data_IF_572832474946
#
_entry.id   IF_572832474946
#
_cell.length_a   1.000
_cell.length_b   1.000
_cell.length_c   1.000
_cell.angle_alpha   90.00
_cell.angle_beta   90.00
_cell.angle_gamma   90.00
#
_symmetry.space_group_name_H-M   'P 1'
#
loop_
_entity.id
_entity.type
_entity.pdbx_description
1 polymer ?
#
# COMPACT_ATOMS: atom_id res chain seq x y z
N UNK A 1 -6.14 -4.50 -27.26
CA UNK A 1 -5.89 -3.91 -26.97
C UNK A 1 -6.52 -2.23 -26.92
N UNK A 2 -6.58 -1.45 -25.81
CA UNK A 2 -7.76 -0.44 -25.99
C UNK A 2 -6.60 0.87 -26.58
N UNK A 3 -6.80 2.14 -27.46
CA UNK A 3 -6.19 3.35 -28.01
C UNK A 3 -5.58 3.63 -26.63
N UNK A 4 -5.56 3.74 -25.22
CA UNK A 4 -5.05 4.35 -24.43
C UNK A 4 -3.95 3.30 -23.80
N UNK A 5 -4.05 1.94 -24.42
CA UNK A 5 -2.91 0.90 -24.11
C UNK A 5 -1.88 0.90 -25.24
N UNK A 6 -2.02 1.49 -26.34
CA UNK A 6 -0.91 1.90 -26.97
C UNK A 6 0.49 2.35 -26.93
N UNK A 7 0.85 3.59 -25.81
CA UNK A 7 2.01 3.80 -25.35
C UNK A 7 1.89 4.11 -23.46
N UNK A 8 1.61 2.90 -23.27
CA UNK A 8 1.43 2.33 -21.15
C UNK A 8 2.52 3.17 -21.24
N UNK A 9 3.20 4.38 -20.22
CA UNK A 9 4.12 4.87 -19.42
C UNK A 9 5.11 3.64 -19.07
N UNK A 10 4.09 2.53 -18.52
CA UNK A 10 4.49 1.76 -17.73
C UNK A 10 3.72 0.38 -18.12
N UNK A 11 4.45 -0.68 -18.38
CA UNK A 11 3.81 -2.13 -18.73
C UNK A 11 3.20 -2.44 -17.03
N UNK A 12 3.66 -2.02 -16.08
CA UNK A 12 3.36 -2.50 -14.49
C UNK A 12 1.68 -2.64 -14.49
N UNK A 13 1.59 -3.63 -13.67
CA UNK A 13 -0.08 -3.23 -13.30
C UNK A 13 -0.70 -2.52 -12.34
N UNK A 14 -1.08 -0.98 -12.35
CA UNK A 14 -1.36 -0.08 -11.75
C UNK A 14 -2.24 -0.44 -10.65
N UNK A 15 -3.26 -1.50 -10.51
CA UNK A 15 -4.00 -1.80 -9.02
C UNK A 15 -2.70 -2.50 -8.16
N UNK A 16 -1.55 -3.30 -8.91
CA UNK A 16 -0.90 -3.61 -7.85
C UNK A 16 0.41 -2.26 -7.53
N UNK A 17 0.54 -1.80 -8.23
CA UNK A 17 1.28 -0.82 -7.83
C UNK A 17 0.51 0.50 -7.03
N UNK A 18 -0.17 0.26 -7.34
CA UNK A 18 -1.44 1.21 -6.31
C UNK A 18 -1.72 0.07 -5.02
N UNK A 19 -2.23 -0.89 -4.58
CA UNK A 19 -1.95 -1.37 -3.40
C UNK A 19 -0.95 -2.06 -2.69
N UNK A 20 0.81 -2.01 -3.75
CA UNK A 20 1.97 -1.76 -3.00
C UNK A 20 2.25 -0.15 -2.36
N UNK A 21 1.67 1.11 -2.80
CA UNK A 21 1.67 1.82 -2.28
C UNK A 21 1.19 1.85 -1.04
N UNK A 22 -0.19 1.75 -0.96
CA UNK A 22 -1.36 1.63 0.15
C UNK A 22 -0.41 1.03 1.08
N UNK A 23 -0.47 -0.19 0.93
CA UNK A 23 -0.23 -1.29 1.79
C UNK A 23 1.29 -1.14 2.79
N UNK A 24 2.12 -0.83 1.88
CA UNK A 24 3.35 -0.18 2.95
C UNK A 24 3.09 0.74 3.45
N UNK A 25 2.48 1.84 3.24
CA UNK A 25 2.15 3.05 4.37
C UNK A 25 1.37 2.99 5.46
N UNK A 26 0.28 2.06 4.92
CA UNK A 26 -0.86 1.77 6.02
C UNK A 26 -0.22 1.16 6.54
N UNK A 27 0.54 -0.20 6.50
CA UNK A 27 0.74 -0.84 7.21
C UNK A 27 1.99 -0.61 8.37
N UNK A 28 2.52 0.40 7.88
CA UNK A 28 3.48 0.89 8.80
C UNK A 28 2.57 1.54 9.69
N UNK A 29 2.20 2.67 9.15
CA UNK A 29 1.05 3.38 10.57
C UNK A 29 0.63 2.37 11.44
N UNK A 30 0.12 1.86 10.81
CA UNK A 30 -1.01 0.79 11.27
C UNK A 30 -0.35 0.03 12.58
N UNK A 31 0.82 -0.81 11.93
CA UNK A 31 2.01 -1.47 13.47
C UNK A 31 2.23 -0.65 14.18
N UNK A 32 2.62 0.33 14.05
CA UNK A 32 2.81 1.03 15.41
C UNK A 32 1.76 1.83 15.89
N UNK A 33 1.10 1.72 15.59
CA UNK A 33 -0.36 1.82 16.36
C UNK A 33 -1.05 1.12 17.20
N UNK A 34 -0.70 -0.51 16.36
CA UNK A 34 -0.87 -1.30 17.46
C UNK A 34 0.07 -1.64 18.07
N UNK A 35 1.00 -1.84 18.07
CA UNK A 35 1.87 -1.68 19.21
C UNK A 35 2.23 -0.63 20.37
N UNK A 36 1.47 0.14 19.91
CA UNK A 36 1.11 1.48 21.21
C UNK A 36 0.30 0.74 22.20
N UNK A 37 -1.31 0.10 21.02
CA UNK A 37 -1.78 -0.22 22.27
C UNK A 37 -1.72 -1.58 22.48
N UNK A 38 -1.26 -2.19 22.61
CA UNK A 38 -0.56 -3.60 22.82
C UNK A 38 0.47 -3.10 24.36
N UNK A 39 1.45 -2.05 24.07
CA UNK A 39 2.10 -1.24 25.64
C UNK A 39 1.03 -0.49 26.15
N UNK A 40 -0.10 -0.02 25.69
CA UNK A 40 -0.87 0.32 26.49
C UNK A 40 -1.92 -0.68 27.06
N UNK A 41 -1.98 -1.49 27.01
CA UNK A 41 -2.76 -2.48 27.05
C UNK A 41 -2.36 -3.75 28.82
N UNK A 42 -0.68 -3.35 28.66
CA UNK A 42 -0.22 -4.66 29.42
C UNK A 42 0.97 -3.73 30.74
N UNK A 43 1.07 -2.53 30.08
CA UNK A 43 1.64 -1.85 31.05
C UNK A 43 1.18 -0.29 31.66
#
# INVERSE_FOLDING_TARGET
MNQFEKEVQSNRNDAVDSAVGFVVSFGFFATVFAVAILIDLFV
#
